data_IF_198632185482
#
_entry.id   IF_198632185482
#
_cell.length_a   1.000
_cell.length_b   1.000
_cell.length_c   1.000
_cell.angle_alpha   90.00
_cell.angle_beta   90.00
_cell.angle_gamma   90.00
#
_symmetry.space_group_name_H-M   'P 1'
#
loop_
_entity.id
_entity.type
_entity.pdbx_description
1 polymer ?
#
# COMPACT_ATOMS: atom_id res chain seq x y z
N UNK A 1 7.10 -24.37 -13.00
CA UNK A 1 6.15 -23.40 -12.26
C UNK A 1 6.79 -23.62 -10.76
N UNK A 2 6.58 -22.57 -9.82
CA UNK A 2 6.44 -22.37 -9.01
C UNK A 2 5.30 -23.21 -8.22
N UNK A 3 5.97 -23.39 -7.45
CA UNK A 3 4.62 -24.66 -6.19
C UNK A 3 3.42 -23.87 -6.00
N UNK A 4 3.91 -22.59 -6.10
CA UNK A 4 2.07 -21.98 -5.87
C UNK A 4 1.43 -22.11 -6.89
N UNK A 5 2.20 -21.77 -7.82
CA UNK A 5 1.44 -21.50 -9.90
C UNK A 5 0.57 -23.15 -9.60
N UNK A 6 1.63 -23.89 -9.42
CA UNK A 6 0.54 -25.51 -9.40
C UNK A 6 -0.40 -25.76 -8.39
N UNK A 7 -0.51 -24.87 -6.97
CA UNK A 7 -1.36 -24.94 -6.07
C UNK A 7 -2.44 -24.65 -6.45
N UNK A 8 -2.59 -23.21 -7.03
CA UNK A 8 -3.37 -22.32 -7.70
C UNK A 8 -4.44 -22.76 -8.64
N UNK A 9 -3.46 -23.46 -9.68
CA UNK A 9 -4.09 -24.01 -10.77
C UNK A 9 -4.82 -25.21 -10.35
N UNK A 10 -4.19 -26.63 -9.80
CA UNK A 10 -4.81 -27.74 -8.98
C UNK A 10 -6.15 -27.07 -8.24
N UNK A 11 -6.31 -26.13 -7.44
CA UNK A 11 -7.29 -25.64 -6.59
C UNK A 11 -8.35 -25.13 -7.52
N UNK A 12 -7.86 -24.25 -8.67
CA UNK A 12 -8.59 -23.94 -9.70
C UNK A 12 -9.48 -24.69 -10.32
N UNK A 13 -8.51 -25.55 -10.87
CA UNK A 13 -9.44 -26.90 -11.63
C UNK A 13 -10.64 -27.42 -10.63
N UNK A 14 -10.09 -27.89 -9.67
CA UNK A 14 -10.45 -28.94 -8.80
C UNK A 14 -12.23 -28.00 -8.29
N UNK A 15 -12.05 -26.85 -8.30
CA UNK A 15 -12.89 -25.81 -7.70
C UNK A 15 -14.13 -25.60 -9.09
N UNK A 16 -13.46 -25.68 -9.77
CA UNK A 16 -14.32 -25.49 -11.38
C UNK A 16 -15.23 -27.08 -11.67
N UNK A 17 -14.01 -27.97 -11.27
CA UNK A 17 -15.53 -29.16 -11.56
C UNK A 17 -16.44 -29.60 -10.27
N UNK A 18 -15.81 -28.96 -9.12
CA UNK A 18 -17.02 -28.88 -7.58
C UNK A 18 -18.45 -28.44 -8.27
N UNK A 19 -18.07 -27.21 -9.32
CA UNK A 19 -19.16 -26.29 -9.28
C UNK A 19 -20.40 -26.81 -10.60
N UNK A 20 -19.49 -27.41 -11.57
CA UNK A 20 -19.92 -28.30 -12.80
C UNK A 20 -20.61 -29.56 -12.57
N UNK A 21 -20.25 -30.57 -11.55
CA UNK A 21 -20.98 -31.74 -11.08
C UNK A 21 -19.91 -32.49 -9.84
N UNK A 22 -20.34 -32.45 -8.52
CA UNK A 22 -19.93 -32.43 -7.66
C UNK A 22 -19.97 -34.07 -7.31
N UNK A 23 -20.27 -35.21 -8.22
CA UNK A 23 -20.26 -36.30 -8.39
C UNK A 23 -19.21 -37.16 -9.31
N UNK A 24 -18.43 -36.79 -9.50
CA UNK A 24 -17.21 -37.10 -10.67
C UNK A 24 -16.02 -36.89 -9.40
N UNK A 25 -15.70 -36.49 -8.66
CA UNK A 25 -14.77 -36.25 -7.43
C UNK A 25 -14.92 -36.99 -6.82
N UNK A 26 -13.24 -37.47 -6.57
CA UNK A 26 -12.84 -38.49 -5.53
C UNK A 26 -12.55 -37.69 -4.34
N UNK A 27 -12.47 -38.14 -3.23
CA UNK A 27 -12.01 -37.74 -1.95
C UNK A 27 -10.72 -37.34 -2.20
N UNK A 28 -9.54 -38.10 -2.32
CA UNK A 28 -8.51 -37.34 -2.64
C UNK A 28 -8.12 -36.28 -3.35
N UNK A 29 -9.13 -35.78 -4.14
CA UNK A 29 -8.88 -34.79 -4.83
C UNK A 29 -9.60 -33.66 -4.00
N UNK A 30 -10.37 -34.08 -3.53
CA UNK A 30 -11.18 -32.92 -2.37
C UNK A 30 -9.52 -32.39 -1.03
N UNK A 31 -9.23 -33.68 -0.83
CA UNK A 31 -8.18 -33.55 0.22
C UNK A 31 -6.96 -32.42 -0.15
N UNK A 32 -6.80 -32.86 -1.57
CA UNK A 32 -5.64 -31.94 -2.56
C UNK A 32 -6.07 -30.48 -2.77
N UNK A 33 -7.29 -30.16 -3.26
CA UNK A 33 -7.75 -28.69 -3.08
C UNK A 33 -8.08 -28.21 -1.87
N UNK A 34 -8.42 -28.82 -0.79
CA UNK A 34 -8.56 -28.16 0.65
C UNK A 34 -6.95 -28.06 0.99
N UNK A 35 -5.98 -28.85 1.05
CA UNK A 35 -4.44 -28.17 1.42
C UNK A 35 -4.08 -27.50 0.29
N UNK A 36 -4.70 -27.48 -0.67
CA UNK A 36 -4.06 -26.10 -1.65
C UNK A 36 -4.93 -25.05 -1.45
N UNK A 37 -5.85 -24.60 -1.03
CA UNK A 37 -6.62 -23.62 -0.22
C UNK A 37 -5.81 -23.19 0.87
N UNK A 38 -5.82 -23.97 2.08
CA UNK A 38 -5.03 -23.71 3.08
C UNK A 38 -3.55 -23.31 3.37
N UNK A 39 -2.87 -23.70 2.34
CA UNK A 39 -1.51 -23.02 2.04
C UNK A 39 -1.49 -21.38 1.56
N UNK A 40 -2.69 -21.37 0.65
CA UNK A 40 -2.60 -20.20 -0.57
C UNK A 40 -3.20 -19.05 0.86
N UNK A 41 -3.96 -19.27 1.66
CA UNK A 41 -4.59 -18.98 2.86
C UNK A 41 -3.16 -18.11 3.70
N UNK A 42 -2.23 -19.49 4.29
CA UNK A 42 -1.49 -19.17 5.43
C UNK A 42 -0.37 -17.75 4.25
N UNK A 43 -0.27 -18.24 3.19
CA UNK A 43 0.83 -17.37 2.24
C UNK A 43 -0.03 -15.97 2.58
N UNK A 44 -1.20 -15.72 2.03
CA UNK A 44 -2.20 -14.27 2.27
C UNK A 44 -2.13 -13.89 3.58
N UNK A 45 -2.24 -14.65 4.11
CA UNK A 45 -1.77 -13.84 5.48
C UNK A 45 -0.51 -13.69 5.81
N UNK A 46 0.55 -14.47 5.49
CA UNK A 46 1.80 -14.13 5.68
C UNK A 46 2.13 -12.81 4.73
N UNK A 47 1.45 -12.32 3.27
CA UNK A 47 1.61 -11.63 2.62
C UNK A 47 1.09 -10.26 3.48
N UNK A 48 0.02 -10.40 4.03
CA UNK A 48 -0.73 -9.16 4.77
C UNK A 48 0.01 -8.84 5.75
N UNK A 49 0.81 -9.30 6.49
CA UNK A 49 1.33 -9.06 7.88
C UNK A 49 2.47 -8.44 7.26
N UNK A 50 3.19 -8.74 6.28
CA UNK A 50 4.50 -8.06 5.57
C UNK A 50 4.22 -6.71 5.29
N UNK A 51 2.80 -6.38 3.92
CA UNK A 51 2.24 -5.40 3.88
C UNK A 51 2.64 -4.47 4.93
N UNK A 52 1.48 -5.03 6.06
CA UNK A 52 0.97 -3.79 7.56
C UNK A 52 2.08 -3.26 7.48
N UNK A 53 3.08 -4.46 8.05
CA UNK A 53 4.47 -3.76 8.75
C UNK A 53 5.05 -2.55 7.45
N UNK A 54 5.18 -3.54 6.42
CA UNK A 54 5.81 -1.72 5.45
C UNK A 54 5.05 -0.54 5.25
N UNK A 55 3.57 -0.57 5.83
CA UNK A 55 3.06 0.25 5.43
C UNK A 55 2.93 1.39 6.71
N UNK A 56 3.49 0.58 7.67
CA UNK A 56 3.48 1.34 9.63
C UNK A 56 4.94 2.10 9.35
N UNK A 57 5.74 0.87 8.37
CA UNK A 57 7.38 1.74 8.45
C UNK A 57 7.39 2.84 7.35
N UNK A 58 6.51 2.99 6.47
CA UNK A 58 6.54 3.84 5.35
C UNK A 58 5.82 5.11 5.87
N UNK A 59 4.99 5.10 6.91
CA UNK A 59 4.27 6.32 7.65
C UNK A 59 4.93 6.88 8.42
N UNK A 60 5.91 6.37 9.29
CA UNK A 60 7.13 6.43 10.70
C UNK A 60 7.75 7.26 9.83
N UNK A 61 8.40 7.00 8.82
CA UNK A 61 9.21 7.50 7.99
C UNK A 61 8.55 9.20 6.97
N UNK A 62 7.55 9.08 6.67
CA UNK A 62 6.88 9.82 6.23
C UNK A 62 6.92 11.32 7.49
N UNK A 63 6.34 10.75 8.64
CA UNK A 63 6.08 11.76 10.01
C UNK A 63 7.84 11.86 10.22
N UNK A 64 8.67 11.41 10.34
CA UNK A 64 10.08 12.11 10.45
C UNK A 64 10.48 12.61 9.89
N UNK A 65 10.14 12.76 8.32
CA UNK A 65 10.67 13.84 6.99
C UNK A 65 9.51 15.01 7.25
N UNK A 66 8.08 15.09 7.69
CA UNK A 66 7.59 15.98 8.00
C UNK A 66 8.04 16.77 8.71
N UNK A 67 8.15 16.18 10.35
CA UNK A 67 8.97 16.67 11.26
C UNK A 67 10.29 17.39 11.14
N UNK A 68 11.09 16.98 10.20
CA UNK A 68 12.53 17.74 9.68
C UNK A 68 12.03 18.62 8.59
N UNK A 69 11.10 18.19 7.30
CA UNK A 69 10.62 19.76 7.17
C UNK A 69 10.39 20.72 7.21
N UNK A 70 9.68 20.38 8.40
CA UNK A 70 8.77 21.53 9.14
C UNK A 70 9.78 22.29 10.03
N UNK A 71 10.83 21.48 10.96
CA UNK A 71 11.89 22.29 11.39
C UNK A 71 12.69 23.28 10.51
N UNK A 72 13.09 22.61 9.11
CA UNK A 72 13.91 23.59 8.42
C UNK A 72 13.29 24.69 8.09
N UNK A 73 11.86 24.68 6.98
CA UNK A 73 11.17 25.59 7.35
C UNK A 73 11.24 26.46 8.08
N UNK A 74 10.94 26.26 9.48
CA UNK A 74 11.18 27.32 10.47
C UNK A 74 12.39 28.00 10.60
N UNK A 75 13.44 27.13 10.50
CA UNK A 75 14.85 27.64 10.23
C UNK A 75 15.11 28.36 9.52
N UNK A 76 14.38 28.60 8.32
CA UNK A 76 14.61 29.43 7.24
C UNK A 76 13.97 30.85 7.22
N UNK A 77 13.00 30.45 7.80
CA UNK A 77 11.91 31.67 8.01
C UNK A 77 12.53 32.38 8.84
N UNK A 78 13.01 31.98 10.26
CA UNK A 78 13.89 32.84 11.07
C UNK A 78 15.04 33.36 10.52
N UNK A 79 15.73 32.66 9.33
CA UNK A 79 16.74 33.17 9.04
C UNK A 79 16.63 34.66 7.50
N UNK A 80 15.93 34.27 7.30
CA UNK A 80 15.18 35.62 6.23
C UNK A 80 14.02 36.33 6.20
N UNK A 81 13.52 36.47 7.39
CA UNK A 81 12.69 36.97 8.10
C UNK A 81 11.29 36.86 7.52
N UNK A 82 11.22 35.66 7.21
CA UNK A 82 10.14 35.23 6.38
C UNK A 82 9.09 34.28 6.28
N UNK A 83 7.67 34.26 6.37
CA UNK A 83 7.07 32.99 6.45
C UNK A 83 7.65 32.04 5.43
N UNK A 84 7.74 30.28 5.86
CA UNK A 84 8.18 29.78 5.27
C UNK A 84 7.51 28.45 5.36
N UNK A 85 6.92 27.59 5.05
CA UNK A 85 6.34 25.92 5.42
C UNK A 85 4.48 26.27 5.00
N UNK A 86 4.07 25.27 5.70
CA UNK A 86 2.58 25.05 5.91
C UNK A 86 1.69 26.12 5.38
N UNK A 87 2.16 27.30 6.19
CA UNK A 87 0.75 28.24 6.37
C UNK A 87 1.71 29.39 5.31
N UNK A 88 2.40 29.09 5.04
CA UNK A 88 3.41 30.80 4.28
C UNK A 88 2.25 30.84 3.00
N UNK A 89 2.79 32.40 3.09
CA UNK A 89 2.24 33.31 1.60
C UNK A 89 2.91 32.50 0.43
N UNK A 90 3.67 31.90 -0.10
CA UNK A 90 4.20 31.60 -0.82
C UNK A 90 3.81 29.90 -1.29
N UNK A 91 2.71 29.28 0.08
CA UNK A 91 2.25 28.13 -0.32
C UNK A 91 0.74 28.67 -1.11
N UNK A 92 -0.01 29.84 -1.06
CA UNK A 92 -1.34 29.95 -1.18
C UNK A 92 -1.36 30.61 -2.73
N UNK A 93 -1.79 29.46 -4.01
CA UNK A 93 -1.41 29.74 -4.71
C UNK A 93 -2.22 31.24 -5.95
N UNK A 94 -3.33 31.47 -4.96
CA UNK A 94 -3.99 32.63 -4.73
C UNK A 94 -3.77 34.13 -4.87
N UNK A 95 -2.99 34.33 -3.66
CA UNK A 95 -1.76 35.29 -2.77
C UNK A 95 -0.72 35.58 -4.38
N UNK A 96 0.17 34.22 -4.35
CA UNK A 96 0.88 34.79 -5.18
C UNK A 96 0.38 34.95 -6.84
N UNK A 97 -0.62 34.09 -7.36
CA UNK A 97 -1.39 35.55 -8.47
C UNK A 97 -1.51 36.69 -8.02
N UNK A 98 -2.27 37.20 -7.07
CA UNK A 98 -2.41 38.72 -7.04
C UNK A 98 -1.09 39.19 -6.94
N UNK A 99 0.18 39.14 -6.14
CA UNK A 99 1.38 39.36 -5.97
C UNK A 99 1.85 39.62 -7.13
N UNK A 100 2.09 38.18 -8.61
CA UNK A 100 2.49 39.02 -9.35
C UNK A 100 1.65 39.79 -10.51
N UNK A 101 0.18 39.74 -10.49
CA UNK A 101 -0.65 40.52 -11.35
C UNK A 101 -0.56 42.24 -10.57
N UNK A 102 -0.17 42.33 -9.50
CA UNK A 102 0.18 43.62 -8.65
C UNK A 102 1.14 44.06 -8.82
N UNK A 103 2.29 43.66 -9.18
CA UNK A 103 3.48 44.22 -9.85
C UNK A 103 3.26 44.75 -11.50
N UNK A 104 2.77 44.55 -12.53
CA UNK A 104 2.62 45.33 -13.37
C UNK A 104 1.44 46.54 -13.41
#
# INVERSE_FOLDING_TARGET
>A
MSLMQEQAELFHNIHGRIQDDAKGITVAEYEGAINAAFLMLEQAESRINSLDKSVCEEIDNRDKWEERASKLAYAVGEYFDESVGEHSSANCPINNAHELLNQI
#
